data_IF_332099524163
#
_entry.id   IF_332099524163
#
_cell.length_a   1.000
_cell.length_b   1.000
_cell.length_c   1.000
_cell.angle_alpha   90.00
_cell.angle_beta   90.00
_cell.angle_gamma   90.00
#
_symmetry.space_group_name_H-M   'P 1'
#
loop_
_entity.id
_entity.type
_entity.pdbx_description
1 polymer ?
#
# COMPACT_ATOMS: atom_id res chain seq x y z
N UNK A 1 -12.27 23.04 -11.40
CA UNK A 1 -11.49 24.04 -11.81
C UNK A 1 -11.57 24.67 -10.42
N UNK A 2 -10.15 24.43 -9.95
CA UNK A 2 -9.65 25.43 -8.67
C UNK A 2 -8.18 26.14 -8.59
N UNK A 3 -8.56 27.45 -8.58
CA UNK A 3 -7.20 28.18 -8.77
C UNK A 3 -6.52 28.79 -7.04
N UNK A 4 -5.53 28.40 -6.72
CA UNK A 4 -4.73 28.98 -5.66
C UNK A 4 -4.04 29.34 -6.12
N UNK A 5 -3.27 30.90 -6.35
CA UNK A 5 -2.00 31.08 -6.53
C UNK A 5 -1.56 31.14 -4.90
N UNK A 6 -0.66 30.40 -4.38
CA UNK A 6 0.75 31.06 -3.15
C UNK A 6 2.21 30.95 -3.73
N UNK A 7 2.70 32.51 -3.67
CA UNK A 7 3.88 32.26 -4.50
C UNK A 7 4.97 31.79 -3.59
N UNK A 8 5.68 31.19 -3.60
CA UNK A 8 7.20 31.24 -2.89
C UNK A 8 7.85 30.48 -4.15
N UNK A 9 9.04 30.61 -4.61
CA UNK A 9 10.30 30.23 -5.66
C UNK A 9 10.08 28.92 -5.06
N UNK A 10 9.46 27.76 -6.59
CA UNK A 10 9.31 26.74 -6.99
C UNK A 10 10.48 25.79 -6.62
N UNK A 11 10.88 25.03 -5.73
CA UNK A 11 11.56 23.95 -6.42
C UNK A 11 10.71 22.57 -6.63
N UNK A 12 11.24 22.40 -7.73
CA UNK A 12 10.78 21.45 -8.73
C UNK A 12 9.87 20.63 -7.75
N UNK A 13 8.17 20.38 -7.57
CA UNK A 13 7.25 19.73 -7.21
C UNK A 13 7.27 18.00 -7.40
N UNK A 14 7.99 17.54 -6.30
CA UNK A 14 7.57 15.84 -6.70
C UNK A 14 7.22 15.44 -5.80
N UNK A 15 6.17 15.87 -4.93
CA UNK A 15 6.01 15.23 -3.47
C UNK A 15 4.10 14.81 -3.76
N UNK A 16 3.66 13.50 -4.23
CA UNK A 16 2.58 13.06 -4.21
C UNK A 16 1.81 12.78 -2.86
N UNK A 17 0.74 12.78 -2.95
CA UNK A 17 0.24 11.93 -1.39
C UNK A 17 -1.02 11.54 -2.04
N UNK A 18 -1.46 10.48 -1.94
CA UNK A 18 -2.61 9.61 -2.19
C UNK A 18 -3.48 9.25 -1.24
N UNK A 19 -4.77 9.65 -0.82
CA UNK A 19 -5.99 8.99 0.01
C UNK A 19 -6.96 9.25 -0.91
N UNK A 20 -7.60 8.02 -0.36
CA UNK A 20 -9.16 8.27 -0.50
C UNK A 20 -10.26 8.60 -0.18
N UNK A 21 -10.08 9.25 1.00
CA UNK A 21 -10.63 10.48 2.01
C UNK A 21 -9.85 11.36 2.46
N UNK A 22 -9.65 12.37 2.07
CA UNK A 22 -9.60 13.34 2.02
C UNK A 22 -9.74 14.40 3.00
N UNK A 23 -11.00 13.79 3.43
CA UNK A 23 -11.88 15.20 4.07
C UNK A 23 -11.26 15.30 5.75
N UNK A 24 -11.02 13.99 6.48
CA UNK A 24 -9.90 14.37 8.14
C UNK A 24 -9.01 14.59 7.99
N UNK A 25 -8.01 14.54 6.78
CA UNK A 25 -6.88 14.78 6.80
C UNK A 25 -6.06 15.94 6.73
N UNK A 26 -5.01 16.51 7.44
CA UNK A 26 -4.73 18.20 7.66
C UNK A 26 -2.98 17.73 7.36
N UNK A 27 -3.09 18.29 6.16
CA UNK A 27 -1.63 18.49 5.89
C UNK A 27 -0.92 19.93 5.85
N UNK A 28 0.11 19.66 6.58
CA UNK A 28 1.37 20.73 6.50
C UNK A 28 2.63 20.62 6.13
N UNK A 29 2.99 21.45 4.88
CA UNK A 29 4.26 21.75 4.65
C UNK A 29 5.49 22.28 5.52
N UNK A 30 6.63 21.63 5.86
CA UNK A 30 7.50 21.80 6.75
C UNK A 30 9.14 22.10 5.85
N UNK A 31 9.89 23.10 6.51
CA UNK A 31 11.22 23.03 6.27
C UNK A 31 11.89 22.08 5.95
N UNK A 32 12.45 21.45 4.63
CA UNK A 32 13.43 20.57 4.33
C UNK A 32 14.48 19.61 6.12
N UNK A 33 14.33 18.52 5.94
CA UNK A 33 15.01 18.31 7.36
C UNK A 33 16.57 18.52 6.88
N UNK A 34 17.40 18.91 7.71
CA UNK A 34 18.65 18.84 7.23
C UNK A 34 18.99 19.39 5.96
N UNK A 35 20.06 19.25 4.93
CA UNK A 35 20.17 19.56 4.12
C UNK A 35 19.40 19.02 2.76
N UNK A 36 18.31 18.64 2.70
CA UNK A 36 17.58 18.11 1.49
C UNK A 36 17.05 18.91 0.98
N UNK A 37 16.46 18.71 -0.57
CA UNK A 37 15.85 20.07 -1.47
C UNK A 37 14.47 19.76 -1.50
N UNK A 38 14.19 18.34 -0.73
CA UNK A 38 12.60 17.91 -0.93
C UNK A 38 12.38 18.53 0.67
N UNK A 39 10.99 19.69 0.62
CA UNK A 39 10.38 20.00 1.68
C UNK A 39 9.62 18.43 2.26
N UNK A 40 9.12 18.96 3.58
CA UNK A 40 8.93 17.92 4.40
C UNK A 40 7.56 18.17 4.59
N UNK A 41 6.60 16.92 4.47
CA UNK A 41 4.99 17.18 4.16
C UNK A 41 4.80 16.02 5.46
N UNK A 42 4.54 16.76 6.56
CA UNK A 42 3.23 16.26 7.32
C UNK A 42 1.72 16.04 7.15
N UNK A 43 1.17 14.63 7.39
CA UNK A 43 -0.11 14.49 7.61
C UNK A 43 -0.56 14.16 8.64
N UNK A 44 -1.76 14.61 9.23
CA UNK A 44 -2.46 14.30 10.21
C UNK A 44 -3.60 13.71 10.33
N UNK A 45 -3.90 12.79 10.68
CA UNK A 45 -5.27 12.01 10.63
C UNK A 45 -5.82 11.71 12.08
N UNK A 46 -7.29 12.05 12.00
CA UNK A 46 -7.82 12.36 13.41
C UNK A 46 -8.30 10.77 13.45
N UNK A 47 -7.90 9.33 13.09
CA UNK A 47 -7.96 8.58 13.64
C UNK A 47 -8.85 7.98 15.30
N UNK A 48 -10.08 8.49 14.72
CA UNK A 48 -11.10 7.64 15.73
C UNK A 48 -11.14 6.29 15.55
N UNK A 49 -10.72 5.59 16.12
CA UNK A 49 -10.94 4.24 16.36
C UNK A 49 -12.08 3.56 15.50
N UNK A 50 -12.51 3.37 14.64
CA UNK A 50 -13.88 2.61 14.05
C UNK A 50 -13.95 1.24 14.28
N UNK A 51 -15.40 0.84 15.63
CA UNK A 51 -15.02 -0.36 15.83
C UNK A 51 -15.04 -1.23 15.37
N UNK A 52 -14.66 -2.45 15.05
CA UNK A 52 -15.03 -3.08 13.49
C UNK A 52 -16.26 -4.00 13.57
N UNK A 53 -17.03 -3.13 12.63
CA UNK A 53 -18.49 -3.78 11.91
C UNK A 53 -18.44 -4.85 11.56
N UNK A 54 -17.35 -5.38 11.13
CA UNK A 54 -17.42 -7.15 10.81
C UNK A 54 -16.31 -7.78 11.44
N UNK A 55 -16.95 -8.47 11.61
CA UNK A 55 -15.60 -10.09 12.14
C UNK A 55 -13.82 -9.68 11.33
N UNK A 56 -13.15 -10.06 12.02
CA UNK A 56 -12.29 -9.69 11.66
C UNK A 56 -11.90 -10.47 10.67
N UNK A 57 -11.49 -9.88 9.08
CA UNK A 57 -11.04 -10.38 7.93
C UNK A 57 -9.68 -10.98 8.13
N UNK A 58 -9.63 -12.33 7.77
CA UNK A 58 -8.22 -13.03 8.15
C UNK A 58 -7.19 -11.98 7.14
N UNK A 59 -6.01 -11.79 7.88
CA UNK A 59 -5.28 -11.39 6.91
C UNK A 59 -4.48 -12.44 6.40
N UNK A 60 -3.82 -12.33 4.92
CA UNK A 60 -2.86 -13.21 4.80
C UNK A 60 -1.57 -12.71 5.17
N UNK A 61 -0.47 -13.28 5.11
CA UNK A 61 0.64 -12.45 5.99
C UNK A 61 1.29 -13.42 4.77
N UNK A 62 2.42 -12.64 3.60
CA UNK A 62 3.24 -13.43 2.97
C UNK A 62 4.70 -13.40 3.23
N UNK A 63 5.54 -14.35 3.33
CA UNK A 63 6.55 -14.49 3.80
C UNK A 63 7.91 -14.34 2.56
N UNK A 64 7.94 -13.17 2.17
CA UNK A 64 8.91 -12.38 1.09
C UNK A 64 10.27 -13.23 1.21
N UNK A 65 11.06 -13.58 2.05
CA UNK A 65 12.24 -13.86 2.26
C UNK A 65 12.19 -14.81 1.90
N UNK A 66 11.20 -15.74 2.50
CA UNK A 66 10.90 -17.35 1.96
C UNK A 66 10.38 -17.60 0.73
N UNK A 67 9.93 -16.60 -0.43
CA UNK A 67 9.46 -17.00 -1.58
C UNK A 67 10.64 -17.72 -2.71
N UNK A 68 10.29 -18.78 -3.28
CA UNK A 68 10.83 -19.51 -4.46
C UNK A 68 11.10 -18.60 -5.46
N UNK A 69 12.00 -17.42 -5.29
CA UNK A 69 12.04 -16.86 -6.30
C UNK A 69 12.50 -17.13 -7.80
N UNK A 70 13.88 -18.05 -7.97
CA UNK A 70 13.78 -18.16 -8.98
C UNK A 70 12.90 -19.01 -9.50
N UNK A 71 11.78 -19.84 -8.95
CA UNK A 71 10.51 -20.37 -9.51
C UNK A 71 9.41 -19.28 -10.48
N UNK A 72 9.63 -18.18 -9.27
CA UNK A 72 8.37 -17.55 -9.79
C UNK A 72 8.71 -16.61 -10.99
N UNK A 73 10.20 -16.34 -10.97
CA UNK A 73 11.08 -15.72 -12.08
C UNK A 73 10.91 -16.30 -13.30
N UNK A 74 10.74 -17.84 -13.54
CA UNK A 74 11.07 -18.37 -14.27
C UNK A 74 9.49 -18.68 -14.80
N UNK A 75 9.04 -18.99 -13.62
CA UNK A 75 6.94 -19.32 -14.67
C UNK A 75 6.64 -18.10 -15.09
N UNK A 76 6.95 -16.78 -14.74
CA UNK A 76 7.06 -15.49 -15.33
C UNK A 76 7.33 -15.22 -16.86
N UNK A 77 8.75 -15.92 -16.87
CA UNK A 77 9.35 -16.21 -18.50
C UNK A 77 8.70 -16.99 -19.30
N UNK A 78 8.55 -17.99 -18.80
CA UNK A 78 7.85 -19.09 -19.76
C UNK A 78 6.43 -18.96 -19.84
N UNK A 79 6.02 -17.76 -19.10
CA UNK A 79 4.61 -17.83 -19.32
C UNK A 79 4.07 -17.05 -20.83
N UNK A 80 2.72 -17.62 -21.24
CA UNK A 80 2.61 -16.75 -23.08
C UNK A 80 1.73 -15.79 -22.31
N UNK A 81 2.18 -14.79 -22.02
CA UNK A 81 1.52 -13.44 -21.96
C UNK A 81 0.84 -12.89 -23.01
N UNK A 82 1.22 -13.55 -24.39
CA UNK A 82 0.94 -12.65 -25.53
C UNK A 82 -0.31 -13.14 -25.89
N UNK A 83 -0.20 -14.54 -25.99
CA UNK A 83 -1.42 -15.32 -25.66
C UNK A 83 -2.44 -15.18 -24.89
N UNK A 84 -2.33 -14.91 -24.00
CA UNK A 84 -3.26 -14.75 -22.62
C UNK A 84 -3.80 -13.04 -22.95
N UNK A 85 -3.11 -11.97 -22.80
CA UNK A 85 -3.43 -10.87 -22.57
C UNK A 85 -3.48 -10.22 -23.87
N UNK A 86 -2.91 -10.49 -25.05
CA UNK A 86 -2.63 -9.42 -26.20
C UNK A 86 -3.84 -9.90 -27.10
N UNK A 87 -4.67 -11.06 -26.85
CA UNK A 87 -5.78 -11.35 -27.81
C UNK A 87 -7.34 -10.71 -27.36
N UNK A 88 -7.10 -10.33 -25.87
CA UNK A 88 -8.71 -9.96 -25.26
C UNK A 88 -8.80 -8.46 -26.02
N UNK A 89 -10.04 -8.49 -26.51
CA UNK A 89 -10.54 -7.21 -27.01
C UNK A 89 -10.86 -6.03 -26.13
N UNK A 90 -11.05 -6.07 -24.94
CA UNK A 90 -11.25 -5.05 -23.65
C UNK A 90 -9.81 -5.49 -22.70
N UNK A 91 -9.60 -3.86 -22.58
CA UNK A 91 -8.56 -3.92 -21.34
C UNK A 91 -8.61 -4.68 -19.96
N UNK A 92 -10.12 -4.50 -19.36
CA UNK A 92 -10.28 -4.83 -17.80
C UNK A 92 -10.18 -6.02 -17.91
N UNK A 93 -10.39 -7.06 -19.04
CA UNK A 93 -10.56 -8.39 -18.86
C UNK A 93 -9.13 -8.73 -19.11
N UNK A 94 -7.97 -8.37 -19.54
CA UNK A 94 -6.74 -7.98 -19.48
C UNK A 94 -6.16 -7.98 -17.99
N UNK A 95 -6.46 -7.09 -17.68
CA UNK A 95 -6.09 -6.74 -15.90
C UNK A 95 -6.84 -8.12 -15.08
N UNK A 96 -7.89 -8.19 -15.18
CA UNK A 96 -7.95 -9.03 -14.99
C UNK A 96 -7.58 -10.71 -14.93
N UNK A 97 -6.84 -11.33 -16.09
CA UNK A 97 -6.39 -12.07 -16.17
C UNK A 97 -5.34 -11.87 -15.83
N UNK A 98 -4.17 -11.19 -15.82
CA UNK A 98 -2.82 -10.97 -15.12
C UNK A 98 -3.11 -10.55 -13.60
N UNK A 99 -4.19 -10.59 -13.13
CA UNK A 99 -4.43 -10.28 -12.17
C UNK A 99 -4.03 -12.10 -11.38
N UNK A 100 -5.10 -12.74 -11.97
CA UNK A 100 -5.44 -14.12 -11.62
C UNK A 100 -4.22 -14.75 -11.97
N UNK A 101 -3.20 -14.78 -12.87
CA UNK A 101 -1.58 -15.72 -13.23
C UNK A 101 -1.04 -14.83 -11.90
N UNK A 102 -0.87 -13.68 -11.32
CA UNK A 102 0.00 -13.22 -10.70
C UNK A 102 -0.49 -13.96 -9.23
N UNK A 103 -1.84 -13.52 -8.70
CA UNK A 103 -1.96 -14.18 -7.52
C UNK A 103 -2.07 -15.56 -6.88
N UNK A 104 -2.09 -16.56 -8.63
CA UNK A 104 -2.02 -17.89 -8.59
C UNK A 104 -0.58 -18.09 -8.47
N UNK A 105 0.71 -17.74 -8.89
CA UNK A 105 1.80 -17.82 -8.71
C UNK A 105 2.30 -17.35 -7.57
N UNK A 106 1.96 -16.41 -6.71
CA UNK A 106 2.19 -15.75 -5.35
C UNK A 106 2.16 -16.72 -4.59
N UNK A 107 0.55 -17.25 -4.81
CA UNK A 107 -0.26 -18.64 -3.80
C UNK A 107 1.38 -19.57 -3.89
N UNK A 108 1.37 -20.06 -5.10
CA UNK A 108 2.24 -21.19 -4.78
C UNK A 108 3.86 -21.45 -4.69
N UNK A 109 4.20 -19.63 -5.05
CA UNK A 109 5.84 -19.35 -5.08
C UNK A 109 6.16 -18.71 -4.10
N UNK A 110 5.03 -17.66 -2.99
CA UNK A 110 5.53 -16.87 -1.91
C UNK A 110 4.65 -17.71 -0.39
N UNK A 111 5.20 -18.59 0.44
CA UNK A 111 4.88 -19.08 1.41
C UNK A 111 3.83 -18.32 2.09
N UNK A 112 2.76 -18.31 2.22
CA UNK A 112 1.59 -17.23 3.33
C UNK A 112 1.41 -17.88 4.38
N UNK A 113 0.60 -16.99 5.35
CA UNK A 113 -0.03 -17.74 6.66
C UNK A 113 -1.51 -16.86 6.94
N UNK A 114 -2.21 -17.33 7.60
CA UNK A 114 -2.92 -16.61 7.90
C UNK A 114 -2.77 -16.28 9.19
N UNK A 115 -3.16 -14.74 9.52
CA UNK A 115 -2.55 -13.94 10.85
C UNK A 115 -3.49 -13.76 11.79
N UNK A 116 -4.10 -14.54 12.65
CA UNK A 116 -5.44 -14.38 13.29
C UNK A 116 -5.23 -13.39 14.72
N UNK A 117 -5.93 -12.57 14.70
CA UNK A 117 -6.04 -11.57 15.42
C UNK A 117 -5.89 -12.07 17.14
N UNK A 118 -4.88 -12.10 17.33
CA UNK A 118 -4.85 -12.17 18.84
C UNK A 118 -5.03 -10.80 19.54
N UNK A 119 -5.64 -10.58 20.40
CA UNK A 119 -5.90 -8.91 20.94
C UNK A 119 -4.01 -8.75 21.61
N UNK A 120 -3.17 -8.09 21.20
CA UNK A 120 -2.09 -7.64 21.75
C UNK A 120 -1.97 -7.04 22.92
N UNK A 121 -2.01 -7.61 24.08
CA UNK A 121 -1.93 -6.81 25.18
C UNK A 121 -1.70 -5.07 24.98
N UNK A 122 -1.82 -4.32 24.90
CA UNK A 122 -1.47 -2.51 24.63
C UNK A 122 0.02 -2.63 24.97
N UNK A 123 0.64 -2.00 24.88
CA UNK A 123 2.28 -2.20 24.12
C UNK A 123 2.66 -0.84 24.96
N UNK A 124 1.86 -0.03 25.78
CA UNK A 124 1.61 1.05 26.56
C UNK A 124 0.71 0.32 27.74
N UNK A 125 1.81 0.44 28.99
CA UNK A 125 0.91 0.64 30.71
C UNK A 125 1.11 2.14 30.70
N UNK A 126 0.37 3.04 30.89
CA UNK A 126 0.57 4.07 31.86
C UNK A 126 0.63 3.77 33.09
N UNK A 127 1.40 3.52 33.78
CA UNK A 127 1.48 3.77 35.01
C UNK A 127 0.95 4.61 35.77
N UNK A 128 -0.65 4.28 36.39
CA UNK A 128 -0.67 5.38 37.34
C UNK A 128 -0.24 5.00 38.83
N UNK A 129 0.60 5.88 39.13
CA UNK A 129 1.13 6.18 40.47
C UNK A 129 0.20 6.83 41.42
N UNK A 130 -0.51 6.07 42.67
CA UNK A 130 -1.49 6.77 43.50
C UNK A 130 -1.18 7.88 44.06
#
# INVERSE_FOLDING_TARGET
>A
MFNTRFGFPLPSLTILVLTSNPSPYTVTPSFPLGSSDHILISVFCPISPIPPQAPPKRKYLWRFTSARWWNLRRYYADFPWNDYCSHVRHPSLSVERITEVIVSDMEAHIPHSFSQHKPSKPWFRRFSYT
#
